data_IF_010861078783
#
_entry.id   IF_010861078783
#
_cell.length_a   1.000
_cell.length_b   1.000
_cell.length_c   1.000
_cell.angle_alpha   90.00
_cell.angle_beta   90.00
_cell.angle_gamma   90.00
#
_symmetry.space_group_name_H-M   'P 1'
#
loop_
_entity.id
_entity.type
_entity.pdbx_description
1 polymer ?
#
# COMPACT_ATOMS: atom_id res chain seq x y z
N UNK A 1 -19.31 -9.41 20.35
CA UNK A 1 -18.62 -9.04 19.58
C UNK A 1 -17.19 -9.06 19.61
N UNK A 2 -16.19 -9.94 19.50
CA UNK A 2 -14.92 -10.18 20.10
C UNK A 2 -14.30 -8.60 19.68
N UNK A 3 -13.72 -8.44 20.80
CA UNK A 3 -12.95 -7.16 21.09
C UNK A 3 -11.20 -6.98 19.77
N UNK A 4 -11.08 -6.45 19.42
CA UNK A 4 -9.90 -6.33 18.21
C UNK A 4 -9.07 -6.15 19.12
N UNK A 5 -7.56 -7.00 19.29
CA UNK A 5 -6.42 -6.88 20.02
C UNK A 5 -5.53 -5.84 18.92
N UNK A 6 -5.21 -5.04 19.53
CA UNK A 6 -4.59 -3.65 18.92
C UNK A 6 -2.71 -3.88 19.70
N UNK A 7 -2.01 -3.52 18.88
CA UNK A 7 -0.95 -3.46 18.83
C UNK A 7 -0.50 -1.84 18.74
N UNK A 8 0.91 -1.63 19.15
CA UNK A 8 1.15 -0.29 19.41
C UNK A 8 2.53 -0.59 18.93
N UNK A 9 3.09 0.07 18.14
CA UNK A 9 4.68 0.15 17.83
C UNK A 9 4.97 1.45 17.12
N UNK A 10 6.66 1.61 17.48
CA UNK A 10 7.15 2.73 16.74
C UNK A 10 8.50 2.04 15.96
N UNK A 11 7.94 2.89 14.35
CA UNK A 11 9.28 2.65 13.26
C UNK A 11 10.08 3.98 13.51
N UNK A 12 11.42 3.23 13.42
CA UNK A 12 12.27 4.79 13.21
C UNK A 12 13.13 5.11 11.95
N UNK A 13 12.82 6.27 11.10
CA UNK A 13 13.91 6.69 10.59
C UNK A 13 14.61 8.01 10.76
N UNK A 14 15.95 7.22 10.94
CA UNK A 14 16.39 8.74 10.65
C UNK A 14 16.38 9.65 12.36
N UNK A 15 15.88 10.66 12.00
CA UNK A 15 14.93 11.61 12.79
C UNK A 15 14.03 11.83 12.54
N UNK A 16 12.93 10.82 12.42
CA UNK A 16 11.81 10.61 11.90
C UNK A 16 11.31 9.34 12.40
N UNK A 17 10.09 9.54 13.86
CA UNK A 17 9.49 8.40 13.90
C UNK A 17 8.10 8.43 13.80
N UNK A 18 7.62 7.30 13.30
CA UNK A 18 6.06 6.54 13.05
C UNK A 18 5.49 5.85 13.54
N UNK A 19 4.36 6.00 14.53
CA UNK A 19 3.69 5.10 15.32
C UNK A 19 2.64 4.49 14.57
N UNK A 20 2.42 3.39 15.04
CA UNK A 20 1.67 2.31 14.31
C UNK A 20 0.49 1.98 15.02
N UNK A 21 -0.32 1.94 15.19
CA UNK A 21 -1.55 1.47 15.41
C UNK A 21 -1.78 -0.05 14.79
N UNK A 22 -1.84 -1.14 15.02
CA UNK A 22 -1.98 -2.37 13.92
C UNK A 22 -2.35 -3.47 14.71
N UNK A 23 -3.36 -4.33 13.87
CA UNK A 23 -3.72 -5.96 14.55
C UNK A 23 -2.48 -6.54 15.22
N UNK A 24 -2.36 -7.02 16.53
CA UNK A 24 -1.95 -7.80 17.51
C UNK A 24 -0.91 -8.61 16.87
N UNK A 25 -1.65 -9.91 15.75
CA UNK A 25 -1.50 -10.37 15.10
C UNK A 25 -2.32 -11.02 13.99
N UNK A 26 -1.64 -11.99 13.08
CA UNK A 26 -2.23 -12.19 11.57
C UNK A 26 -3.78 -13.03 11.88
N UNK A 27 -4.21 -12.72 13.09
CA UNK A 27 -5.49 -14.31 13.43
C UNK A 27 -6.59 -13.12 14.25
N UNK A 28 -6.27 -11.99 14.19
CA UNK A 28 -6.83 -11.30 15.22
C UNK A 28 -8.06 -10.42 14.07
N UNK A 29 -8.36 -11.11 13.08
CA UNK A 29 -9.32 -10.20 11.96
C UNK A 29 -10.34 -11.16 11.74
N UNK A 30 -11.43 -11.22 12.17
CA UNK A 30 -12.54 -12.33 12.32
C UNK A 30 -13.48 -11.86 11.11
N UNK A 31 -13.81 -10.61 10.46
CA UNK A 31 -14.84 -9.97 9.48
C UNK A 31 -16.53 -9.87 10.06
N UNK A 32 -16.18 -9.63 11.10
CA UNK A 32 -17.96 -9.82 11.86
C UNK A 32 -18.80 -9.38 11.31
N UNK A 33 -18.95 -8.64 9.83
CA UNK A 33 -19.62 -7.59 9.14
C UNK A 33 -20.14 -8.15 7.98
N UNK A 34 -19.05 -9.05 7.51
CA UNK A 34 -18.69 -9.67 6.38
C UNK A 34 -18.62 -8.78 5.16
N UNK A 35 -17.51 -7.95 5.61
CA UNK A 35 -17.63 -6.69 4.46
C UNK A 35 -16.45 -6.91 3.61
N UNK A 36 -15.10 -7.61 4.28
CA UNK A 36 -14.00 -8.73 3.62
C UNK A 36 -14.62 -9.45 2.17
N UNK A 37 -15.63 -10.34 2.72
CA UNK A 37 -16.12 -11.04 2.39
C UNK A 37 -17.33 -11.29 0.82
N UNK A 38 -17.62 -10.14 1.04
CA UNK A 38 -18.60 -9.02 0.25
C UNK A 38 -17.64 -9.10 -1.11
N UNK A 39 -16.51 -8.52 -0.53
CA UNK A 39 -15.44 -8.15 -1.86
C UNK A 39 -14.57 -9.35 -2.34
N UNK A 40 -14.74 -10.13 -1.77
CA UNK A 40 -14.26 -12.10 -2.17
C UNK A 40 -12.87 -11.64 -1.88
N UNK A 41 -12.66 -10.92 -0.74
CA UNK A 41 -11.56 -11.25 -0.19
C UNK A 41 -11.61 -12.84 1.05
N UNK A 42 -10.78 -13.31 0.77
CA UNK A 42 -10.74 -14.84 1.41
C UNK A 42 -10.56 -14.63 2.87
N UNK A 43 -10.83 -15.84 3.52
CA UNK A 43 -11.30 -15.67 4.77
C UNK A 43 -9.38 -15.52 5.50
N UNK A 44 -8.56 -16.36 4.92
CA UNK A 44 -6.96 -16.58 4.81
C UNK A 44 -6.27 -15.01 4.95
N UNK A 45 -6.70 -14.21 4.00
CA UNK A 45 -6.52 -13.00 3.82
C UNK A 45 -6.92 -11.59 4.55
N UNK A 46 -8.13 -12.01 5.24
CA UNK A 46 -8.66 -11.05 5.89
C UNK A 46 -7.89 -9.97 6.76
N UNK A 47 -6.98 -10.60 7.62
CA UNK A 47 -6.45 -9.90 8.40
C UNK A 47 -4.99 -9.70 7.88
N UNK A 48 -4.42 -9.91 6.50
CA UNK A 48 -3.32 -9.60 6.05
C UNK A 48 -2.87 -8.20 6.01
N UNK A 49 -4.13 -6.97 5.89
CA UNK A 49 -3.69 -5.96 5.66
C UNK A 49 -3.17 -5.02 6.79
N UNK A 50 -3.55 -5.93 8.20
CA UNK A 50 -3.56 -5.52 9.69
C UNK A 50 -1.83 -5.74 10.24
N UNK A 51 -1.34 -5.52 9.54
CA UNK A 51 0.19 -5.93 10.41
C UNK A 51 1.34 -5.15 8.95
N UNK A 52 2.69 -5.12 9.82
CA UNK A 52 3.46 -4.71 8.96
C UNK A 52 3.99 -5.45 8.54
N UNK A 53 4.68 -5.61 7.04
CA UNK A 53 5.23 -6.70 6.32
C UNK A 53 6.55 -6.21 6.38
N UNK A 54 7.73 -6.95 5.94
CA UNK A 54 8.96 -6.91 5.55
C UNK A 54 9.47 -5.86 4.69
N UNK A 55 8.28 -6.42 3.91
CA UNK A 55 9.01 -5.56 2.41
C UNK A 55 8.32 -4.18 2.91
N UNK A 56 7.21 -4.04 3.86
CA UNK A 56 6.62 -2.74 3.70
C UNK A 56 7.76 -1.90 4.34
N UNK A 57 8.40 -2.52 5.17
CA UNK A 57 9.83 -1.59 6.09
C UNK A 57 10.78 -1.47 4.97
N UNK A 58 10.87 -2.36 4.07
CA UNK A 58 12.10 -1.80 2.98
C UNK A 58 11.81 -1.05 2.22
N UNK A 59 10.18 -0.69 1.77
CA UNK A 59 9.65 -0.03 1.27
C UNK A 59 10.02 1.93 1.70
N UNK A 60 9.55 1.58 3.11
CA UNK A 60 9.28 2.54 4.34
C UNK A 60 10.91 3.35 3.91
N UNK A 61 11.84 2.54 4.57
CA UNK A 61 13.06 3.04 4.66
C UNK A 61 13.84 3.45 3.36
N UNK A 62 13.32 2.99 2.05
CA UNK A 62 13.88 3.08 0.77
C UNK A 62 13.66 4.62 0.46
N UNK A 63 11.94 4.54 0.74
CA UNK A 63 11.56 5.90 0.19
C UNK A 63 11.74 7.01 1.85
N UNK A 64 12.05 7.00 2.79
CA UNK A 64 12.66 7.65 3.70
C UNK A 64 13.87 8.92 2.87
N UNK A 65 14.56 8.32 1.91
CA UNK A 65 15.74 8.84 2.13
C UNK A 65 15.47 9.24 0.32
N UNK A 66 14.49 8.75 -0.03
CA UNK A 66 13.99 9.33 -1.46
C UNK A 66 13.30 10.94 -1.46
N UNK A 67 14.39 11.48 -3.11
CA UNK A 67 13.77 12.72 -3.01
C UNK A 67 12.20 12.87 -3.76
N UNK A 68 11.06 12.74 -3.25
CA UNK A 68 9.88 13.10 -3.73
C UNK A 68 9.19 14.52 -4.69
N UNK A 69 10.20 14.96 -4.38
CA UNK A 69 9.83 17.04 -4.84
C UNK A 69 8.07 17.30 -4.75
N UNK A 70 7.85 17.56 -6.19
CA UNK A 70 6.57 17.78 -6.09
C UNK A 70 5.47 16.66 -6.55
N UNK A 71 5.74 15.52 -6.68
CA UNK A 71 5.61 14.44 -7.24
C UNK A 71 4.17 13.87 -6.81
N UNK A 72 3.18 13.97 -7.80
CA UNK A 72 1.89 13.08 -7.28
C UNK A 72 2.12 11.61 -6.77
N UNK A 73 1.74 11.13 -5.72
CA UNK A 73 2.10 9.97 -5.13
C UNK A 73 0.81 8.92 -4.87
N UNK A 74 1.05 7.70 -5.52
CA UNK A 74 0.10 6.87 -4.79
C UNK A 74 0.96 5.52 -4.19
N UNK A 75 0.18 5.22 -3.17
CA UNK A 75 0.76 4.10 -2.82
C UNK A 75 -0.41 2.67 -2.61
N UNK A 76 0.05 1.53 -3.26
CA UNK A 76 -0.84 0.99 -3.89
C UNK A 76 -0.89 -0.61 -2.96
N UNK A 77 -1.74 -0.66 -2.24
CA UNK A 77 -2.02 -2.15 -1.17
C UNK A 77 -1.27 -1.61 -0.50
N UNK A 78 -1.91 -0.60 0.61
CA UNK A 78 -0.62 0.27 1.61
C UNK A 78 -0.90 -0.55 2.90
N UNK A 79 -1.73 -1.39 2.78
CA UNK A 79 -2.15 -2.19 4.37
C UNK A 79 -2.44 -1.03 5.82
N UNK A 80 -0.73 -1.17 6.71
CA UNK A 80 -0.97 0.16 7.52
C UNK A 80 -0.20 0.80 7.15
N UNK A 81 -0.08 1.10 5.81
CA UNK A 81 0.50 2.33 5.18
C UNK A 81 1.89 2.81 5.61
N UNK A 82 2.48 2.26 5.92
CA UNK A 82 4.04 2.63 6.70
C UNK A 82 4.66 3.92 5.60
N UNK A 83 4.72 3.49 4.78
CA UNK A 83 5.14 4.52 3.54
C UNK A 83 4.50 5.58 3.73
N UNK A 84 3.03 5.27 3.30
CA UNK A 84 2.26 6.96 3.36
C UNK A 84 2.69 7.69 4.83
N UNK A 85 2.28 7.02 5.96
CA UNK A 85 2.34 8.01 6.94
C UNK A 85 4.09 8.82 7.04
N UNK A 86 4.69 8.06 6.50
CA UNK A 86 6.58 8.61 6.63
C UNK A 86 6.17 9.49 5.53
N UNK A 87 5.30 9.16 4.41
CA UNK A 87 5.87 10.66 3.30
C UNK A 87 4.83 11.53 3.90
N UNK A 88 3.66 11.43 4.19
CA UNK A 88 2.95 12.61 5.19
C UNK A 88 3.70 13.29 5.66
N UNK A 89 4.35 12.89 6.90
CA UNK A 89 5.34 13.86 8.03
C UNK A 89 6.15 14.47 7.27
N UNK A 90 6.95 14.14 5.70
CA UNK A 90 7.42 15.02 5.38
C UNK A 90 6.39 15.95 4.01
N UNK A 91 5.46 16.06 4.04
CA UNK A 91 4.38 17.16 3.77
C UNK A 91 4.12 16.63 1.92
N UNK A 92 4.57 15.40 1.37
CA UNK A 92 4.80 15.01 0.39
C UNK A 92 3.18 14.71 -0.47
N UNK A 93 2.47 15.01 -1.67
CA UNK A 93 1.55 15.05 -2.30
C UNK A 93 1.13 13.31 -2.39
N UNK A 94 0.68 12.41 -1.50
CA UNK A 94 0.35 11.08 -1.40
C UNK A 94 -1.05 10.80 -0.87
N UNK A 95 -1.35 9.99 -1.95
CA UNK A 95 -2.52 9.06 -1.76
C UNK A 95 -2.59 7.74 -1.75
N UNK A 96 -3.37 7.07 -0.84
CA UNK A 96 -3.06 5.78 -0.66
C UNK A 96 -4.16 4.65 -0.46
N UNK A 97 -4.44 3.52 -1.27
CA UNK A 97 -5.15 2.52 -1.90
C UNK A 97 -4.97 1.05 -1.01
N UNK A 98 -6.17 0.44 -0.87
CA UNK A 98 -6.11 -0.62 -0.39
C UNK A 98 -7.58 -1.49 -1.05
N UNK A 99 -7.26 -2.77 -1.12
CA UNK A 99 -9.11 -3.45 -1.31
C UNK A 99 -9.70 -3.56 -0.40
N UNK A 100 -8.81 -3.72 0.70
CA UNK A 100 -9.26 -3.84 2.71
C UNK A 100 -10.16 -2.96 2.79
N UNK A 101 -11.92 -3.46 3.56
CA UNK A 101 -12.54 -2.43 3.68
C UNK A 101 -12.06 -1.87 5.27
N UNK A 102 -11.00 -2.37 6.06
CA UNK A 102 -10.69 -1.62 7.64
C UNK A 102 -9.30 -0.53 7.19
N UNK A 103 -8.78 -0.97 5.74
CA UNK A 103 -7.41 -0.47 5.93
C UNK A 103 -7.59 1.33 5.69
N UNK A 104 -8.31 1.91 5.80
CA UNK A 104 -8.64 3.25 5.57
C UNK A 104 -8.97 3.95 7.19
N UNK A 105 -9.60 2.81 7.37
CA UNK A 105 -9.85 3.09 9.32
C UNK A 105 -9.05 3.19 10.13
N UNK A 106 -7.49 2.20 10.20
CA UNK A 106 -6.50 1.82 10.34
C UNK A 106 -5.69 3.51 9.98
N UNK A 107 -5.63 3.78 8.89
CA UNK A 107 -5.04 4.85 8.17
C UNK A 107 -5.20 6.31 8.78
N UNK A 108 -6.64 6.81 8.94
CA UNK A 108 -6.83 7.67 9.32
C UNK A 108 -6.83 7.56 11.27
N UNK A 109 -6.85 6.43 11.88
CA UNK A 109 -5.91 6.51 13.23
C UNK A 109 -4.75 6.68 13.42
N UNK A 110 -3.62 6.23 12.47
CA UNK A 110 -2.66 6.10 12.40
C UNK A 110 -1.42 7.38 12.33
N UNK A 111 -3.07 8.14 10.94
CA UNK A 111 -2.62 9.72 10.50
C UNK A 111 -2.86 10.50 12.11
N UNK A 112 -3.78 10.38 12.32
CA UNK A 112 -3.92 10.96 14.04
C UNK A 112 -2.59 10.82 15.48
N UNK A 113 -2.44 9.47 15.48
CA UNK A 113 -1.75 9.34 16.17
C UNK A 113 -0.24 9.79 15.98
N UNK A 114 -0.06 10.18 14.82
CA UNK A 114 1.19 10.67 14.13
C UNK A 114 1.17 12.35 13.71
N UNK A 115 0.41 12.79 14.17
CA UNK A 115 -0.11 14.13 14.35
C UNK A 115 0.21 14.76 13.22
N UNK A 116 -0.22 13.90 12.09
CA UNK A 116 0.10 13.91 10.53
C UNK A 116 -1.79 14.55 10.30
N UNK A 117 -1.43 15.55 8.88
CA UNK A 117 -2.30 15.86 7.91
C UNK A 117 -3.57 14.57 7.80
N UNK A 118 -4.48 14.91 7.53
CA UNK A 118 -4.94 13.54 6.39
C UNK A 118 -4.65 13.05 5.17
N UNK A 119 -4.37 12.19 5.02
CA UNK A 119 -3.93 11.77 3.89
C UNK A 119 -5.13 10.57 3.04
N UNK A 120 -5.07 11.33 1.78
CA UNK A 120 -5.97 10.79 0.81
C UNK A 120 -6.12 9.21 0.61
N UNK A 121 -7.42 8.55 0.69
CA UNK A 121 -7.52 7.47 0.72
C UNK A 121 -8.50 6.95 -0.45
N UNK A 122 -8.30 6.18 -1.32
CA UNK A 122 -9.34 4.90 -2.66
C UNK A 122 -9.40 3.71 -1.35
N UNK A 123 -10.24 3.22 -1.49
CA UNK A 123 -11.10 2.11 -1.27
C UNK A 123 -10.93 1.31 -2.67
N UNK A 124 -9.84 0.33 -3.18
CA UNK A 124 -9.69 0.50 -4.78
C UNK A 124 -9.46 -1.36 -5.18
N UNK A 125 -10.48 -1.84 -5.37
CA UNK A 125 -9.22 -3.41 -6.14
C UNK A 125 -9.46 -2.99 -7.76
N UNK A 126 -7.67 -3.84 -7.88
CA UNK A 126 -7.24 -3.51 -8.98
C UNK A 126 -7.98 -3.84 -10.17
N UNK A 127 -8.86 -4.79 -10.06
CA UNK A 127 -10.00 -5.08 -11.36
C UNK A 127 -11.17 -4.12 -11.50
N UNK A 128 -11.24 -2.60 -10.84
CA UNK A 128 -12.55 -2.09 -10.59
C UNK A 128 -11.82 -0.81 -11.75
N UNK A 129 -12.94 -0.30 -12.11
CA UNK A 129 -12.62 1.20 -12.78
C UNK A 129 -12.41 2.33 -11.74
N UNK A 130 -11.63 2.87 -11.92
CA UNK A 130 -11.10 4.06 -11.32
C UNK A 130 -10.69 4.99 -11.43
N UNK A 131 -11.62 6.12 -12.62
CA UNK A 131 -11.41 7.28 -12.98
C UNK A 131 -11.20 8.11 -12.70
N UNK A 132 -11.08 8.23 -11.28
CA UNK A 132 -11.65 9.39 -10.46
C UNK A 132 -10.32 9.52 -9.67
N UNK A 133 -9.70 8.76 -9.70
CA UNK A 133 -8.10 8.15 -8.99
C UNK A 133 -7.02 9.15 -9.59
N UNK A 134 -6.85 9.48 -10.83
CA UNK A 134 -6.38 10.33 -11.78
C UNK A 134 -4.77 9.95 -12.15
N UNK A 135 -3.16 10.44 -12.47
CA UNK A 135 -2.57 9.92 -12.44
C UNK A 135 -1.38 10.79 -11.09
N UNK A 136 -0.45 9.89 -11.72
CA UNK A 136 0.46 10.07 -10.67
C UNK A 136 2.01 9.91 -11.48
N UNK A 137 3.10 10.65 -10.26
CA UNK A 137 4.50 10.95 -10.93
C UNK A 137 5.35 9.88 -10.31
N UNK A 138 4.48 8.79 -9.13
CA UNK A 138 5.55 8.23 -8.36
C UNK A 138 4.69 7.15 -8.17
N UNK A 139 4.47 5.89 -7.92
CA UNK A 139 3.60 4.58 -8.04
C UNK A 139 4.41 3.80 -6.85
N UNK A 140 4.12 3.69 -5.47
CA UNK A 140 4.91 2.96 -4.65
C UNK A 140 4.14 1.59 -3.83
N UNK A 141 4.72 0.61 -3.72
CA UNK A 141 3.92 -0.81 -3.33
C UNK A 141 4.83 -1.76 -3.01
N UNK A 142 4.10 -2.73 -1.96
CA UNK A 142 5.02 -4.00 -1.73
C UNK A 142 3.80 -5.10 -0.92
N UNK A 143 4.39 -6.46 -1.46
CA UNK A 143 4.06 -7.41 -0.98
C UNK A 143 2.69 -7.57 -1.66
N UNK A 144 2.93 -7.56 -3.14
CA UNK A 144 1.77 -7.45 -4.02
C UNK A 144 1.38 -8.48 -4.60
N UNK A 145 2.42 -9.14 -5.06
CA UNK A 145 2.43 -10.02 -5.77
C UNK A 145 2.27 -11.70 -5.06
N UNK A 146 0.97 -12.02 -4.10
CA UNK A 146 1.20 -13.24 -4.00
C UNK A 146 -0.21 -14.06 -4.32
N UNK A 147 -0.99 -13.59 -5.60
CA UNK A 147 -1.81 -14.60 -6.61
C UNK A 147 -0.67 -14.19 -7.69
N UNK A 148 -1.50 -15.73 -8.83
CA UNK A 148 -0.87 -15.38 -10.06
C UNK A 148 -1.39 -14.02 -10.91
N UNK A 149 -3.03 -13.99 -10.99
CA UNK A 149 -3.32 -13.20 -11.56
C UNK A 149 -3.52 -11.89 -11.09
N UNK A 150 -2.35 -11.10 -10.17
CA UNK A 150 -2.40 -10.41 -9.58
C UNK A 150 -1.56 -9.56 -10.31
N UNK A 151 -0.46 -10.42 -11.26
CA UNK A 151 0.32 -9.76 -12.28
C UNK A 151 -0.34 -9.16 -13.15
N UNK A 152 -1.13 -9.46 -13.90
CA UNK A 152 -2.03 -8.78 -14.78
C UNK A 152 -3.07 -7.53 -14.08
N UNK A 153 -3.74 -7.74 -13.25
CA UNK A 153 -4.16 -6.92 -12.67
C UNK A 153 -3.60 -5.71 -12.10
N UNK A 154 -2.49 -5.56 -11.64
CA UNK A 154 -1.73 -4.66 -11.03
C UNK A 154 -0.74 -3.74 -11.76
N UNK A 155 -0.21 -4.90 -13.41
CA UNK A 155 -0.06 -4.04 -14.48
C UNK A 155 -0.38 -3.22 -14.81
N UNK A 156 -1.74 -3.53 -15.51
CA UNK A 156 -3.34 -2.78 -15.67
C UNK A 156 -3.20 -1.85 -14.73
N UNK A 157 -3.44 -1.89 -13.43
CA UNK A 157 -3.84 -0.50 -12.38
C UNK A 157 -2.72 0.63 -12.85
N UNK A 158 -1.33 -0.12 -12.33
CA UNK A 158 -0.29 0.56 -12.79
C UNK A 158 -0.25 1.83 -14.19
N UNK A 159 -0.72 1.06 -15.28
CA UNK A 159 -0.43 1.44 -16.40
C UNK A 159 -1.66 3.01 -16.63
N UNK A 160 -2.72 2.52 -16.13
CA UNK A 160 -3.83 3.23 -16.13
C UNK A 160 -3.92 4.67 -15.22
N UNK A 161 -3.26 4.60 -14.14
CA UNK A 161 -2.72 5.62 -13.55
C UNK A 161 -1.41 6.08 -13.44
N UNK A 162 -0.82 5.59 -14.20
CA UNK A 162 0.44 6.40 -14.63
C UNK A 162 1.09 7.95 -15.23
N UNK A 163 1.20 8.82 -15.00
CA UNK A 163 2.14 9.60 -15.63
C UNK A 163 2.98 9.27 -17.13
N UNK A 164 2.97 10.02 -18.03
CA UNK A 164 4.07 9.53 -19.09
C UNK A 164 5.24 9.37 -18.48
N UNK A 165 5.59 9.74 -17.55
CA UNK A 165 7.42 9.64 -17.22
C UNK A 165 7.02 9.75 -15.52
N UNK A 166 5.92 8.36 -15.00
CA UNK A 166 5.65 8.05 -13.70
C UNK A 166 7.12 7.29 -13.59
N UNK A 167 7.42 6.89 -12.14
CA UNK A 167 8.42 6.11 -11.59
C UNK A 167 7.13 5.25 -10.72
N UNK A 168 7.58 3.56 -11.09
CA UNK A 168 7.00 3.16 -10.41
C UNK A 168 8.49 2.18 -9.26
N UNK A 169 7.67 2.24 -7.87
CA UNK A 169 8.84 0.81 -6.93
C UNK A 169 8.14 0.44 -6.39
N UNK A 170 8.53 -1.13 -6.33
CA UNK A 170 7.97 -1.85 -5.73
C UNK A 170 8.83 -3.07 -4.91
N UNK A 171 8.71 -3.30 -4.25
CA UNK A 171 9.20 -4.54 -3.64
C UNK A 171 8.53 -5.84 -2.99
N UNK A 172 8.95 -6.82 -3.64
CA UNK A 172 8.63 -7.68 -3.50
C UNK A 172 9.48 -8.84 -2.61
N UNK A 173 9.17 -9.55 -1.61
CA UNK A 173 9.74 -10.63 -0.93
C UNK A 173 10.17 -11.86 -1.91
N UNK A 174 10.16 -11.77 -2.92
CA UNK A 174 10.90 -12.56 -4.22
C UNK A 174 9.75 -14.33 -4.56
N UNK A 175 8.46 -13.79 -4.46
CA UNK A 175 7.78 -15.28 -4.85
C UNK A 175 7.52 -15.41 -5.97
N UNK A 176 8.80 -14.83 -6.81
CA UNK A 176 9.11 -15.23 -8.19
C UNK A 176 8.22 -14.54 -9.29
N UNK A 177 7.06 -14.15 -8.79
CA UNK A 177 6.37 -13.47 -10.22
C UNK A 177 6.76 -12.19 -10.45
N UNK A 178 7.85 -11.65 -10.01
CA UNK A 178 8.20 -10.06 -10.86
C UNK A 178 8.50 -10.26 -11.81
N UNK A 179 9.06 -11.28 -12.27
CA UNK A 179 10.15 -11.01 -14.06
C UNK A 179 8.53 -10.84 -14.77
N UNK A 180 7.81 -11.59 -14.34
CA UNK A 180 6.52 -11.73 -15.14
C UNK A 180 5.79 -10.66 -15.20
N UNK A 181 5.32 -9.46 -13.84
CA UNK A 181 5.28 -8.05 -13.78
C UNK A 181 6.32 -7.41 -14.47
N UNK A 182 7.83 -7.56 -14.79
CA UNK A 182 8.64 -6.56 -14.80
C UNK A 182 8.56 -7.00 -16.83
N UNK A 183 7.96 -7.73 -17.38
CA UNK A 183 7.48 -7.94 -18.85
C UNK A 183 6.23 -7.95 -18.97
N UNK A 184 5.42 -7.69 -18.40
CA UNK A 184 4.26 -6.67 -18.74
C UNK A 184 4.06 -5.72 -18.78
N UNK A 185 5.08 -4.90 -17.71
CA UNK A 185 5.41 -3.47 -17.75
C UNK A 185 5.82 -2.67 -18.70
N UNK A 186 7.07 -4.01 -19.02
CA UNK A 186 7.97 -3.76 -20.48
C UNK A 186 6.73 -3.17 -21.78
N UNK A 187 6.28 -4.01 -21.91
CA UNK A 187 4.83 -4.19 -23.14
C UNK A 187 4.13 -2.34 -22.71
N UNK A 188 3.64 -2.19 -21.08
CA UNK A 188 3.69 -0.93 -21.40
C UNK A 188 4.52 0.25 -21.91
N UNK A 189 5.80 -0.20 -21.94
CA UNK A 189 6.31 1.18 -22.36
C UNK A 189 7.41 1.59 -20.95
N UNK A 190 7.52 0.55 -20.09
CA UNK A 190 8.39 0.94 -18.78
C UNK A 190 9.69 0.60 -18.95
N UNK A 191 10.45 1.18 -18.29
CA UNK A 191 11.69 0.48 -18.38
C UNK A 191 12.28 -0.12 -17.26
N UNK A 192 12.83 -1.52 -17.05
CA UNK A 192 13.25 -2.20 -16.08
C UNK A 192 14.47 -1.93 -15.07
N UNK A 193 14.83 -1.47 -13.79
CA UNK A 193 15.74 -1.70 -13.35
C UNK A 193 15.92 -2.53 -12.07
N UNK A 194 16.22 -3.78 -11.54
CA UNK A 194 16.56 -4.65 -10.64
C UNK A 194 18.02 -3.84 -9.40
#
# INVERSE_FOLDING_TARGET
MTKLRLCYQTVEFGKTDIHLCTLRDKQEFDDPQGAAEKLGISSASWPLFGVVWPSSMVLAHYISDYNTGTKRILEIGCGMALSSLLLNKKLANITATDHHPEAGLFLQRNAQLNEGLPINYAQVGWADAHDDLGLFDLIIGSDLLYEEQHVALLANFIEAHSNPACEVILVDPGRGRKNKLSERMIEFGFNSLH
#
